data_IF_372726105911
#
_entry.id   IF_372726105911
#
_cell.length_a   1.000
_cell.length_b   1.000
_cell.length_c   1.000
_cell.angle_alpha   90.00
_cell.angle_beta   90.00
_cell.angle_gamma   90.00
#
_symmetry.space_group_name_H-M   'P 1'
#
loop_
_entity.id
_entity.type
_entity.pdbx_description
1 polymer ?
#
# COMPACT_ATOMS: atom_id res chain seq x y z
N UNK A 1 8.38 -2.98 -10.01
CA UNK A 1 10.64 -2.75 -10.79
C UNK A 1 10.62 -2.94 -12.29
N UNK A 2 10.28 -4.16 -12.73
CA UNK A 2 10.47 -4.21 -14.08
C UNK A 2 9.59 -3.57 -15.24
N UNK A 3 8.55 -3.80 -14.97
CA UNK A 3 7.04 -2.54 -15.65
C UNK A 3 7.29 -1.14 -15.39
N UNK A 4 7.82 -0.54 -14.39
CA UNK A 4 7.72 0.63 -14.06
C UNK A 4 9.70 1.06 -14.78
N UNK A 5 10.63 0.45 -15.12
CA UNK A 5 11.69 0.50 -15.93
C UNK A 5 10.74 1.13 -17.43
N UNK A 6 10.15 0.05 -17.66
CA UNK A 6 9.56 0.11 -19.00
C UNK A 6 8.23 1.40 -19.37
N UNK A 7 7.57 1.51 -18.33
CA UNK A 7 6.55 2.92 -18.23
C UNK A 7 7.51 3.93 -18.18
N UNK A 8 9.36 4.58 -17.41
CA UNK A 8 10.16 5.38 -17.84
C UNK A 8 10.18 5.66 -19.04
N UNK A 9 10.21 4.83 -20.00
CA UNK A 9 11.05 4.81 -21.40
C UNK A 9 12.64 5.13 -21.24
N UNK A 10 13.08 5.62 -20.43
CA UNK A 10 14.64 4.95 -19.67
C UNK A 10 15.66 4.03 -20.03
N UNK A 11 16.39 3.81 -20.71
CA UNK A 11 16.93 2.67 -21.05
C UNK A 11 18.14 2.06 -19.38
N UNK A 12 17.40 0.90 -19.21
CA UNK A 12 18.47 0.61 -18.14
C UNK A 12 19.57 0.59 -17.43
N UNK A 13 20.36 1.12 -18.63
CA UNK A 13 22.12 1.26 -18.38
C UNK A 13 22.42 3.20 -17.81
N UNK A 14 21.04 4.02 -18.50
CA UNK A 14 20.86 5.24 -17.77
C UNK A 14 20.53 5.41 -16.45
N UNK A 15 19.48 4.64 -15.77
CA UNK A 15 18.89 4.50 -14.31
C UNK A 15 19.77 3.69 -13.36
N UNK A 16 20.66 3.04 -14.01
CA UNK A 16 21.43 2.66 -12.96
C UNK A 16 23.02 3.42 -12.79
N UNK A 17 22.84 4.43 -13.81
CA UNK A 17 24.10 5.51 -13.46
C UNK A 17 23.75 6.58 -12.78
N UNK A 18 22.66 6.59 -12.77
CA UNK A 18 21.80 7.34 -11.93
C UNK A 18 21.63 7.03 -11.00
N UNK A 19 21.26 6.00 -10.17
CA UNK A 19 20.98 5.24 -8.65
C UNK A 19 22.59 4.72 -8.26
N UNK A 20 23.39 5.10 -8.75
CA UNK A 20 24.97 4.94 -8.95
C UNK A 20 25.46 3.05 -8.66
N UNK A 21 24.63 2.21 -9.57
CA UNK A 21 24.88 1.06 -9.48
C UNK A 21 25.33 0.62 -11.19
N UNK A 22 25.60 -0.86 -11.18
CA UNK A 22 26.19 -1.45 -12.47
C UNK A 22 25.11 -1.76 -13.04
N UNK A 23 24.81 -2.16 -14.61
CA UNK A 23 23.38 -2.24 -15.09
C UNK A 23 23.71 -3.68 -15.22
N UNK A 24 24.60 -4.75 -14.66
CA UNK A 24 24.20 -5.56 -14.21
C UNK A 24 23.83 -6.19 -13.21
N UNK A 25 24.17 -5.27 -11.99
CA UNK A 25 23.56 -5.51 -10.73
C UNK A 25 21.98 -4.70 -10.79
N UNK A 26 21.74 -3.84 -11.68
CA UNK A 26 20.35 -3.57 -11.87
C UNK A 26 19.88 -5.02 -12.81
N UNK A 27 20.21 -5.48 -13.08
CA UNK A 27 19.54 -6.44 -13.86
C UNK A 27 19.08 -7.68 -13.30
N UNK A 28 20.54 -8.08 -12.28
CA UNK A 28 20.00 -8.87 -10.93
C UNK A 28 18.83 -8.56 -10.24
N UNK A 29 18.69 -7.43 -9.72
CA UNK A 29 17.74 -7.01 -8.98
C UNK A 29 16.90 -7.39 -9.27
N UNK A 30 16.23 -6.93 -10.72
CA UNK A 30 15.02 -6.75 -11.74
C UNK A 30 15.03 -8.44 -11.61
N UNK A 31 15.46 -9.59 -12.03
CA UNK A 31 15.37 -10.62 -12.67
C UNK A 31 15.80 -11.92 -11.11
N UNK A 32 15.57 -11.35 -10.25
CA UNK A 32 15.71 -12.30 -8.45
C UNK A 32 14.87 -12.25 -8.07
N UNK A 33 13.90 -12.55 -7.82
CA UNK A 33 12.38 -12.60 -7.06
C UNK A 33 12.78 -12.79 -5.11
N UNK A 34 13.96 -13.53 -4.95
CA UNK A 34 14.54 -13.90 -4.07
C UNK A 34 15.85 -12.78 -3.37
N UNK A 35 15.89 -11.60 -4.15
CA UNK A 35 17.30 -11.06 -3.46
C UNK A 35 16.37 -9.63 -2.90
N UNK A 36 16.94 -9.30 -1.69
CA UNK A 36 16.61 -8.20 -1.14
C UNK A 36 17.09 -7.10 -2.07
N UNK A 37 15.99 -6.22 -1.78
CA UNK A 37 16.69 -4.59 -2.72
C UNK A 37 17.24 -3.62 -1.40
N UNK A 38 18.40 -3.75 -1.46
CA UNK A 38 18.68 -2.74 -0.31
C UNK A 38 18.02 -1.28 -0.13
N UNK A 39 17.34 -0.68 1.04
CA UNK A 39 16.59 0.11 1.16
C UNK A 39 17.29 1.71 0.27
N UNK A 40 18.27 1.80 0.75
CA UNK A 40 18.89 3.24 -0.31
C UNK A 40 19.25 3.25 -1.88
N UNK A 41 19.02 1.60 -2.16
CA UNK A 41 18.72 1.68 -3.61
C UNK A 41 17.47 1.69 -4.33
N UNK A 42 16.38 0.94 -3.29
CA UNK A 42 14.46 1.14 -3.51
C UNK A 42 14.54 2.68 -3.65
N UNK A 43 14.91 3.55 -2.43
CA UNK A 43 14.24 5.10 -2.62
C UNK A 43 15.04 5.83 -4.22
N UNK A 44 16.29 4.96 -3.85
CA UNK A 44 16.93 5.88 -5.43
C UNK A 44 16.30 5.74 -6.40
N UNK A 45 16.24 4.22 -6.73
CA UNK A 45 14.22 3.99 -7.71
C UNK A 45 13.54 4.55 -8.09
N UNK A 46 13.20 4.68 -6.78
CA UNK A 46 11.65 5.25 -6.91
C UNK A 46 11.81 6.63 -7.26
N UNK A 47 12.31 7.50 -6.57
CA UNK A 47 13.01 8.70 -7.30
C UNK A 47 13.13 9.14 -8.20
N UNK A 48 14.05 7.99 -9.29
CA UNK A 48 14.87 8.27 -10.67
C UNK A 48 13.76 7.93 -11.67
N UNK A 49 12.88 6.75 -11.30
CA UNK A 49 11.65 6.16 -11.92
C UNK A 49 10.68 7.38 -12.19
N UNK A 50 10.47 7.83 -11.04
CA UNK A 50 9.48 8.59 -10.87
C UNK A 50 7.67 8.16 -11.32
N UNK A 51 8.10 6.81 -10.91
CA UNK A 51 6.29 5.93 -11.14
C UNK A 51 5.49 5.59 -9.90
N UNK A 52 4.55 6.66 -9.94
CA UNK A 52 3.56 6.53 -8.88
C UNK A 52 3.19 5.21 -7.86
N UNK A 53 3.26 3.87 -8.99
CA UNK A 53 2.44 2.58 -8.88
C UNK A 53 3.71 2.14 -8.17
N UNK A 54 4.92 2.52 -8.53
CA UNK A 54 6.02 1.72 -7.76
C UNK A 54 6.57 2.48 -6.47
N UNK A 55 6.31 3.77 -6.45
CA UNK A 55 6.29 4.69 -5.25
C UNK A 55 5.95 4.02 -4.21
N UNK A 56 4.55 3.45 -4.60
CA UNK A 56 3.41 2.88 -3.39
C UNK A 56 3.70 1.54 -2.90
N UNK A 57 3.98 0.66 -4.30
CA UNK A 57 5.10 -0.73 -4.20
C UNK A 57 6.27 -0.54 -2.95
N UNK A 58 6.98 0.45 -3.35
CA UNK A 58 8.54 0.63 -2.50
C UNK A 58 8.19 1.27 -1.06
N UNK A 59 6.83 2.24 -1.22
CA UNK A 59 6.85 2.58 0.41
C UNK A 59 5.90 1.65 1.18
N UNK A 60 4.60 0.55 0.59
CA UNK A 60 4.84 -0.65 1.17
C UNK A 60 5.33 -1.43 1.94
N UNK A 61 6.86 -2.08 0.71
CA UNK A 61 7.78 -2.88 0.56
C UNK A 61 8.37 -2.24 2.23
N UNK A 62 8.47 -1.15 2.19
CA UNK A 62 9.49 -0.56 3.26
C UNK A 62 8.89 -0.21 4.89
N UNK A 63 7.41 0.26 5.00
CA UNK A 63 6.70 0.15 6.00
C UNK A 63 5.72 -0.66 6.11
N UNK A 64 5.43 -1.79 5.15
CA UNK A 64 4.06 -2.66 5.69
C UNK A 64 2.94 -1.47 5.41
N UNK A 65 2.27 -0.25 4.73
CA UNK A 65 1.05 0.54 4.57
C UNK A 65 0.28 -0.05 4.01
N UNK A 66 0.24 -1.30 3.41
CA UNK A 66 -1.01 -1.95 2.46
C UNK A 66 -1.11 -1.16 1.31
N UNK A 67 -0.31 -0.23 0.71
CA UNK A 67 -0.39 0.61 -0.72
C UNK A 67 -0.19 -0.44 -1.96
N UNK A 68 0.61 -1.80 -1.33
CA UNK A 68 1.02 -2.42 -3.21
C UNK A 68 -0.53 -3.07 -3.60
N UNK A 69 -0.83 -2.38 -4.76
CA UNK A 69 -1.99 -3.32 -5.42
C UNK A 69 -1.46 -4.88 -5.66
N UNK A 70 -1.84 -5.86 -4.87
CA UNK A 70 -1.18 -7.14 -5.38
C UNK A 70 -1.66 -7.24 -6.44
N UNK A 71 -1.08 -8.18 -7.13
CA UNK A 71 -1.47 -8.02 -9.05
C UNK A 71 -2.59 -9.20 -8.94
N UNK A 72 -3.40 -9.45 -7.96
CA UNK A 72 -4.94 -10.19 -8.07
C UNK A 72 -5.47 -8.75 -8.03
N UNK A 73 -6.12 -8.45 -9.67
CA UNK A 73 -7.86 -7.85 -9.66
C UNK A 73 -8.94 -8.79 -9.56
N UNK A 74 -8.58 -8.61 -8.34
CA UNK A 74 -9.85 -9.71 -7.44
C UNK A 74 -10.99 -7.97 -7.25
N UNK A 75 -11.94 -7.91 -8.09
CA UNK A 75 -13.25 -7.29 -8.11
C UNK A 75 -13.16 -6.05 -7.98
N UNK A 76 -13.30 -5.14 -9.04
CA UNK A 76 -13.60 -3.46 -8.56
C UNK A 76 -14.88 -3.46 -9.10
N UNK A 77 -15.95 -4.14 -8.07
CA UNK A 77 -17.56 -3.27 -7.69
C UNK A 77 -17.07 -2.82 -6.26
N UNK A 78 -17.52 -1.87 -6.56
CA UNK A 78 -17.46 -1.00 -5.13
C UNK A 78 -17.91 -1.30 -3.92
N UNK A 79 -19.31 -2.06 -4.54
CA UNK A 79 -20.64 -2.42 -3.43
C UNK A 79 -19.86 -4.18 -2.72
N UNK A 80 -18.73 -4.47 -3.46
CA UNK A 80 -18.34 -6.19 -2.60
C UNK A 80 -17.69 -5.32 -1.52
N UNK A 81 -16.12 -3.96 -2.06
CA UNK A 81 -15.10 -3.64 -1.11
C UNK A 81 -16.21 -3.19 -0.07
N UNK A 82 -17.32 -2.41 -0.28
CA UNK A 82 -18.28 -1.63 0.75
C UNK A 82 -18.69 -2.85 1.73
N UNK A 83 -18.71 -3.96 1.37
CA UNK A 83 -19.06 -5.01 2.83
C UNK A 83 -18.14 -4.98 3.34
N UNK A 84 -16.68 -5.66 2.63
CA UNK A 84 -15.69 -5.84 3.21
C UNK A 84 -15.02 -4.87 4.32
N UNK A 85 -15.52 -3.18 3.91
CA UNK A 85 -15.53 -2.05 4.84
C UNK A 85 -16.32 -2.23 6.48
N UNK A 86 -17.99 -2.62 5.87
CA UNK A 86 -18.84 -3.01 6.74
C UNK A 86 -18.34 -4.28 7.41
N UNK A 87 -18.01 -4.92 7.35
CA UNK A 87 -17.09 -6.00 8.16
C UNK A 87 -16.28 -5.62 9.62
N UNK A 88 -14.62 -4.79 8.64
CA UNK A 88 -14.20 -4.44 9.36
C UNK A 88 -14.21 -3.71 10.48
N UNK A 89 -15.33 -2.56 10.24
CA UNK A 89 -16.11 -1.74 11.07
C UNK A 89 -16.67 -2.07 12.13
N UNK A 90 -17.43 -3.01 11.76
CA UNK A 90 -18.14 -3.90 13.10
C UNK A 90 -17.24 -4.90 13.68
N UNK A 91 -15.94 -5.06 13.18
CA UNK A 91 -14.96 -5.91 14.47
C UNK A 91 -14.47 -5.15 14.99
N UNK A 92 -14.51 -3.77 14.54
CA UNK A 92 -13.65 -2.89 15.34
C UNK A 92 -14.47 -2.14 16.14
N UNK A 93 -15.87 -1.87 15.97
CA UNK A 93 -16.77 -1.22 17.12
C UNK A 93 -17.15 -2.47 18.02
N UNK A 94 -17.27 -3.83 17.93
CA UNK A 94 -17.24 -4.56 19.48
C UNK A 94 -16.17 -4.07 19.94
N UNK A 95 -14.85 -3.54 20.22
CA UNK A 95 -14.10 -2.93 20.51
C UNK A 95 -13.64 -1.96 21.82
N UNK A 96 -14.62 -1.09 20.88
CA UNK A 96 -15.02 0.69 20.80
C UNK A 96 -15.16 1.12 22.47
N UNK A 97 -15.71 0.56 23.18
CA UNK A 97 -16.70 0.55 24.52
C UNK A 97 -15.04 0.31 25.58
N UNK A 98 -14.57 -0.91 25.61
CA UNK A 98 -13.54 -1.16 26.13
C UNK A 98 -12.14 -0.27 25.75
N UNK A 99 -12.13 0.20 25.09
CA UNK A 99 -10.53 1.09 24.38
C UNK A 99 -11.24 2.44 24.68
N UNK A 100 -12.34 3.31 24.67
CA UNK A 100 -12.62 4.23 25.38
C UNK A 100 -12.38 4.27 27.13
N UNK A 101 -13.03 3.14 27.30
CA UNK A 101 -12.52 3.02 28.79
C UNK A 101 -11.18 3.09 29.54
N UNK A 102 -10.33 2.58 28.28
CA UNK A 102 -9.03 2.64 28.89
C UNK A 102 -8.30 3.62 28.32
N UNK A 103 -8.51 4.86 27.50
CA UNK A 103 -8.00 5.85 26.68
C UNK A 103 -8.68 7.08 27.66
N UNK A 104 -9.59 6.48 28.27
CA UNK A 104 -9.74 7.71 29.82
C UNK A 104 -8.96 7.33 31.05
N UNK A 105 -8.18 6.70 30.92
CA UNK A 105 -6.70 6.31 31.65
C UNK A 105 -5.70 7.38 31.38
N UNK A 106 -4.51 7.73 32.23
CA UNK A 106 -3.11 8.27 32.00
C UNK A 106 -2.44 7.03 31.27
N UNK A 107 -1.76 7.13 30.15
CA UNK A 107 -1.22 6.24 29.79
C UNK A 107 -0.32 5.23 30.67
N UNK A 108 0.59 5.98 30.97
CA UNK A 108 1.27 5.63 32.74
C UNK A 108 0.71 4.59 32.86
N UNK A 109 -0.68 5.04 33.53
CA UNK A 109 -1.28 3.74 34.74
C UNK A 109 -2.01 3.03 33.75
N UNK A 110 -1.90 2.48 32.83
CA UNK A 110 -2.01 1.28 32.21
C UNK A 110 -1.55 -0.40 32.45
N UNK A 111 -2.08 -1.28 32.65
CA UNK A 111 -1.77 -2.13 33.17
C UNK A 111 -1.24 -3.32 31.83
N UNK A 112 -0.45 -4.26 31.25
CA UNK A 112 -0.23 -5.04 30.80
C UNK A 112 -1.91 -5.97 29.97
N UNK A 113 -2.90 -5.57 30.78
CA UNK A 113 -3.80 -6.27 29.82
C UNK A 113 -4.60 -5.41 28.88
N UNK A 114 -4.03 -3.95 29.27
CA UNK A 114 -4.94 -2.86 28.79
C UNK A 114 -3.81 -2.56 27.53
N UNK A 115 -2.92 -2.49 27.63
CA UNK A 115 -1.68 -2.30 26.46
C UNK A 115 -2.03 -3.46 25.23
N UNK A 116 -2.32 -4.82 25.94
CA UNK A 116 -2.14 -5.92 25.05
C UNK A 116 -3.79 -5.55 24.17
N UNK A 117 -4.82 -5.41 24.56
CA UNK A 117 -5.93 -5.06 24.21
C UNK A 117 -5.45 -3.55 23.33
N UNK A 118 -5.25 -2.26 23.50
CA UNK A 118 -5.17 -1.36 22.72
C UNK A 118 -4.24 -1.60 21.85
N UNK A 119 -3.25 -2.47 21.98
CA UNK A 119 -2.39 -3.23 20.36
C UNK A 119 -3.65 -3.85 19.46
N UNK A 120 -4.44 -4.54 20.18
CA UNK A 120 -5.63 -5.24 19.28
C UNK A 120 -6.21 -4.21 18.40
N UNK A 121 -6.89 -3.32 19.47
CA UNK A 121 -7.97 -2.28 19.08
C UNK A 121 -7.21 -1.24 18.00
N UNK A 122 -5.63 -0.98 18.27
CA UNK A 122 -5.14 -0.51 17.08
C UNK A 122 -4.99 -1.38 15.34
N UNK A 123 -4.50 -2.68 16.08
CA UNK A 123 -4.83 -3.29 14.49
C UNK A 123 -6.60 -3.63 13.85
N UNK A 124 -7.50 -3.46 14.69
CA UNK A 124 -8.78 -3.89 13.64
C UNK A 124 -9.17 -2.20 13.08
N UNK A 125 -8.75 -1.21 14.21
CA UNK A 125 -8.83 0.43 13.27
C UNK A 125 -7.80 0.74 12.41
N UNK A 126 -6.93 0.12 11.93
CA UNK A 126 -5.96 0.06 11.23
C UNK A 126 -6.34 -1.12 10.01
N UNK A 127 -6.76 -1.89 9.93
CA UNK A 127 -7.72 -2.83 8.91
C UNK A 127 -8.85 -2.06 8.45
N UNK A 128 -9.71 -1.70 8.95
CA UNK A 128 -10.50 -0.72 8.16
C UNK A 128 -10.45 0.36 7.45
N UNK A 129 -9.57 1.12 8.01
CA UNK A 129 -8.97 2.27 7.12
C UNK A 129 -8.44 1.86 5.75
N UNK A 130 -7.69 0.79 6.35
CA UNK A 130 -6.78 0.26 5.03
C UNK A 130 -8.06 -0.60 3.82
N UNK A 131 -9.20 -0.68 4.66
CA UNK A 131 -10.67 -1.28 3.74
C UNK A 131 -10.69 0.37 2.99
N UNK A 132 -11.22 1.46 4.07
CA UNK A 132 -11.76 2.61 3.56
C UNK A 132 -10.89 2.84 2.39
N UNK A 133 -9.68 2.88 2.25
CA UNK A 133 -8.60 3.35 1.33
C UNK A 133 -8.48 2.58 0.02
N UNK A 134 -9.10 1.38 0.18
CA UNK A 134 -9.53 0.27 -0.67
C UNK A 134 -10.60 0.51 -1.42
N UNK A 135 -11.98 0.71 -0.94
CA UNK A 135 -12.90 1.35 -1.21
C UNK A 135 -12.88 2.80 -2.16
N UNK A 136 -12.18 3.94 -1.52
CA UNK A 136 -12.23 4.98 -2.30
C UNK A 136 -11.58 4.50 -3.79
N UNK A 137 -9.98 3.39 -4.17
CA UNK A 137 -9.60 3.21 -5.02
C UNK A 137 -10.43 2.47 -5.92
N UNK A 138 -11.65 1.67 -5.55
CA UNK A 138 -12.19 0.49 -6.15
C UNK A 138 -13.15 1.85 -6.98
N UNK A 139 -13.97 3.05 -6.17
CA UNK A 139 -14.74 4.10 -6.97
C UNK A 139 -13.65 4.55 -8.13
N UNK A 140 -12.67 5.19 -7.48
CA UNK A 140 -11.64 6.38 -8.28
C UNK A 140 -11.42 5.46 -9.93
N UNK A 141 -11.48 3.67 -9.56
CA UNK A 141 -10.83 2.83 -10.71
C UNK A 141 -12.12 2.52 -11.81
N UNK A 142 -13.51 2.71 -11.02
CA UNK A 142 -14.67 2.83 -11.70
C UNK A 142 -15.04 4.03 -12.61
N UNK A 143 -14.37 5.30 -11.81
CA UNK A 143 -14.90 6.67 -12.77
C UNK A 143 -13.72 6.58 -13.31
N UNK A 144 -12.44 6.34 -13.95
CA UNK A 144 -11.57 6.13 -15.04
C UNK A 144 -12.16 5.06 -15.80
N UNK A 145 -13.25 4.27 -15.48
CA UNK A 145 -12.90 3.32 -16.91
C UNK A 145 -14.01 3.87 -17.31
N UNK A 146 -14.96 4.13 -17.23
CA UNK A 146 -16.48 5.43 -17.73
C UNK A 146 -15.63 6.46 -18.35
N UNK A 147 -14.85 7.13 -17.67
CA UNK A 147 -14.40 8.46 -18.29
C UNK A 147 -13.31 7.88 -19.33
N UNK A 148 -12.72 6.40 -19.76
CA UNK A 148 -11.77 6.54 -20.60
C UNK A 148 -12.69 5.62 -22.09
N UNK A 149 -13.98 5.38 -21.44
CA UNK A 149 -14.89 4.99 -22.58
C UNK A 149 -15.98 6.42 -22.82
N UNK A 150 -15.50 6.96 -22.18
CA UNK A 150 -16.26 8.56 -22.65
C UNK A 150 -15.32 8.87 -23.61
N UNK A 151 -14.35 9.25 -23.57
CA UNK A 151 -13.50 9.80 -24.28
C UNK A 151 -12.82 8.94 -25.32
N UNK A 152 -13.02 7.84 -25.73
CA UNK A 152 -12.49 6.82 -27.20
C UNK A 152 -13.72 6.72 -28.06
N UNK A 153 -15.56 7.26 -27.52
CA UNK A 153 -16.50 7.27 -28.14
C UNK A 153 -16.66 8.86 -28.93
N UNK A 154 -15.80 10.00 -28.30
CA UNK A 154 -16.27 11.16 -28.58
C UNK A 154 -15.19 11.72 -29.97
#
# INVERSE_FOLDING_TARGET
MSKAIQRSGRQKKDIAAAIGITPQNLSNLINDPKRDVPLPTLRRLAFELDDTDFKFEAADWMFGLGFAKSGVKVIPIPIAVKEDVDDEQDDREQLDREAKRIFKQEPGTWGMAEVKFIHRYRKELNEEVSAEHRFLDAIDDALKKVSKEVIAWA
#
